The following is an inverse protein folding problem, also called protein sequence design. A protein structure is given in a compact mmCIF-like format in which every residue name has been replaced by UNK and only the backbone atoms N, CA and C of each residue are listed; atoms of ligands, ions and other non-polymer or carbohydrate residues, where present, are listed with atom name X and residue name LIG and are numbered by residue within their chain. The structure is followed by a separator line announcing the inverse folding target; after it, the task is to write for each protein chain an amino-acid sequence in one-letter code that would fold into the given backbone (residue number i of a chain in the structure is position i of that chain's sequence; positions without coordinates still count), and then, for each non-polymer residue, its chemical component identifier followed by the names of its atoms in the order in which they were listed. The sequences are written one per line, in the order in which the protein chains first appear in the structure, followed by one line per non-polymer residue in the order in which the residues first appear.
data_IF_590833707201
#
_entry.id   IF_590833707201
#
_cell.length_a   1.000
_cell.length_b   1.000
_cell.length_c   1.000
_cell.angle_alpha   90.00
_cell.angle_beta   90.00
_cell.angle_gamma   90.00
#
_symmetry.space_group_name_H-M   'P 1'
#
loop_
_entity.id
_entity.type
_entity.pdbx_description
1 polymer ?
#
# COMPACT_ATOMS: atom_id res chain seq x y z
N UNK A 1 15.67 55.73 -40.41
CA UNK A 1 15.72 54.65 -39.72
C UNK A 1 14.79 54.59 -38.77
N UNK A 2 14.46 53.39 -38.15
CA UNK A 2 13.22 52.99 -37.08
C UNK A 2 12.19 53.35 -36.99
N UNK A 3 11.32 52.06 -36.42
CA UNK A 3 10.23 51.85 -36.31
C UNK A 3 9.51 52.19 -35.31
N UNK A 4 8.26 52.20 -34.42
CA UNK A 4 7.47 52.64 -33.53
C UNK A 4 5.67 52.24 -33.44
N UNK A 5 5.90 50.70 -33.52
CA UNK A 5 4.21 50.14 -33.47
C UNK A 5 3.56 51.09 -32.13
N UNK A 6 2.25 51.36 -32.37
CA UNK A 6 1.11 51.02 -31.50
C UNK A 6 -0.40 51.02 -32.09
N UNK A 7 -0.49 49.63 -33.28
CA UNK A 7 -1.22 48.92 -32.27
C UNK A 7 -2.03 48.83 -31.34
N UNK A 8 -3.13 48.27 -31.12
CA UNK A 8 -3.65 48.39 -29.88
C UNK A 8 -4.80 49.11 -29.35
N UNK A 9 -6.21 49.44 -29.59
CA UNK A 9 -7.27 47.99 -29.36
C UNK A 9 -8.57 48.55 -29.58
N UNK A 10 -9.23 48.30 -30.87
CA UNK A 10 -10.33 48.42 -30.83
C UNK A 10 -10.61 46.75 -30.12
N UNK A 11 -10.86 47.33 -28.69
CA UNK A 11 -11.71 46.44 -27.56
C UNK A 11 -12.60 47.10 -27.39
N UNK A 12 -13.57 47.91 -28.09
CA UNK A 12 -14.89 48.40 -27.73
C UNK A 12 -15.88 47.48 -28.39
N UNK A 13 -16.71 47.05 -27.84
CA UNK A 13 -17.68 45.94 -28.32
C UNK A 13 -17.45 44.66 -28.80
N UNK A 14 -17.16 43.79 -27.70
CA UNK A 14 -17.54 42.11 -27.47
C UNK A 14 -19.24 42.93 -27.30
N UNK A 15 -19.95 42.13 -28.18
CA UNK A 15 -21.53 42.07 -27.73
C UNK A 15 -21.41 40.82 -26.94
N UNK A 16 -22.33 41.55 -25.63
CA UNK A 16 -22.92 40.58 -24.82
C UNK A 16 -24.42 40.12 -25.25
N UNK A 17 -24.12 39.90 -27.02
CA UNK A 17 -25.69 39.15 -27.20
C UNK A 17 -26.31 38.15 -26.26
N UNK A 18 -27.62 38.07 -26.27
CA UNK A 18 -28.23 36.55 -25.95
C UNK A 18 -27.20 35.81 -26.30
N UNK A 19 -26.76 35.40 -26.75
CA UNK A 19 -25.95 33.95 -27.28
C UNK A 19 -24.78 33.71 -26.05
N UNK A 20 -23.84 34.77 -25.64
CA UNK A 20 -22.87 34.37 -24.51
C UNK A 20 -23.08 34.22 -23.72
N UNK A 21 -24.33 34.48 -23.11
CA UNK A 21 -25.07 34.23 -21.88
C UNK A 21 -25.63 32.29 -22.16
N UNK A 22 -26.65 32.11 -23.33
CA UNK A 22 -26.67 30.48 -23.60
C UNK A 22 -25.76 29.56 -23.81
N UNK A 23 -24.76 30.08 -24.52
CA UNK A 23 -23.42 29.19 -24.29
C UNK A 23 -22.78 29.18 -23.29
N UNK A 24 -22.69 30.01 -22.00
CA UNK A 24 -22.68 29.34 -20.78
C UNK A 24 -23.20 28.62 -20.03
N UNK A 25 -24.32 28.92 -20.27
CA UNK A 25 -25.49 27.91 -20.02
C UNK A 25 -25.31 26.60 -20.75
N UNK A 26 -25.16 26.66 -21.78
CA UNK A 26 -24.73 25.32 -21.94
C UNK A 26 -23.43 24.50 -21.58
N UNK A 27 -22.72 25.39 -22.11
CA UNK A 27 -21.05 25.08 -21.26
C UNK A 27 -21.21 24.41 -20.07
N UNK A 28 -22.04 25.06 -18.88
CA UNK A 28 -22.44 24.50 -17.86
C UNK A 28 -23.05 23.27 -17.53
N UNK A 29 -23.97 23.35 -18.57
CA UNK A 29 -24.74 21.97 -18.40
C UNK A 29 -24.17 20.62 -19.30
N UNK A 30 -23.20 20.75 -20.03
CA UNK A 30 -22.20 19.52 -20.28
C UNK A 30 -21.15 19.78 -19.28
N UNK A 31 -20.67 20.40 -19.04
CA UNK A 31 -20.21 20.21 -17.72
C UNK A 31 -20.53 19.35 -16.21
N UNK A 32 -21.87 19.96 -15.97
CA UNK A 32 -22.44 18.46 -15.17
C UNK A 32 -22.92 17.89 -15.30
N UNK A 33 -23.04 17.29 -16.69
CA UNK A 33 -23.56 16.12 -17.44
C UNK A 33 -22.04 14.99 -17.15
N UNK A 34 -20.79 15.34 -17.51
CA UNK A 34 -19.98 15.32 -16.98
C UNK A 34 -19.53 14.75 -15.63
N UNK A 35 -20.09 15.75 -14.65
CA UNK A 35 -19.41 15.37 -13.59
C UNK A 35 -20.44 14.54 -13.39
N UNK A 36 -22.04 13.82 -13.36
CA UNK A 36 -22.47 13.72 -12.76
C UNK A 36 -22.22 12.42 -12.75
N UNK A 37 -22.00 11.80 -14.06
CA UNK A 37 -21.30 10.54 -14.12
C UNK A 37 -19.90 9.98 -13.32
N UNK A 38 -19.93 10.60 -12.48
CA UNK A 38 -18.35 10.41 -12.08
C UNK A 38 -19.06 10.28 -10.36
N UNK A 39 -20.14 9.29 -10.59
CA UNK A 39 -20.20 8.75 -8.81
C UNK A 39 -18.99 8.96 -8.20
N UNK A 40 -18.55 9.63 -7.15
CA UNK A 40 -17.55 9.22 -6.08
C UNK A 40 -18.25 8.04 -5.12
N UNK A 41 -18.52 6.79 -5.72
CA UNK A 41 -18.91 5.72 -5.07
C UNK A 41 -17.25 5.03 -5.13
N UNK A 42 -16.66 4.94 -4.05
CA UNK A 42 -17.34 4.66 -2.90
C UNK A 42 -16.36 4.68 -1.49
N UNK A 43 -16.48 5.69 -1.14
CA UNK A 43 -15.81 5.57 0.23
C UNK A 43 -16.38 4.49 1.07
N UNK A 44 -15.46 3.14 1.17
CA UNK A 44 -16.19 2.27 1.34
C UNK A 44 -16.16 2.06 2.98
N UNK A 45 -16.70 1.42 4.09
CA UNK A 45 -17.03 1.93 5.00
C UNK A 45 -15.76 1.72 6.04
N UNK A 46 -14.52 0.83 5.39
CA UNK A 46 -13.28 -0.01 5.46
C UNK A 46 -12.02 0.96 4.74
N UNK A 47 -11.43 1.67 5.32
CA UNK A 47 -10.04 1.89 4.29
C UNK A 47 -9.42 0.77 4.43
N UNK A 48 -8.48 0.73 2.78
CA UNK A 48 -7.14 -0.33 2.61
C UNK A 48 -6.59 -0.52 3.84
N UNK A 49 -5.95 0.87 5.08
CA UNK A 49 -5.64 1.08 5.74
C UNK A 49 -6.01 0.24 7.15
N UNK A 50 -7.80 0.50 7.35
CA UNK A 50 -8.45 -0.61 8.47
C UNK A 50 -8.12 -1.88 7.99
N UNK A 51 -8.43 -2.31 6.28
CA UNK A 51 -8.25 -3.70 6.54
C UNK A 51 -6.47 -3.79 7.08
N UNK A 52 -5.83 -3.23 6.92
CA UNK A 52 -4.27 -3.75 7.38
C UNK A 52 -4.12 -3.93 8.80
N UNK A 53 -4.51 -2.82 9.64
CA UNK A 53 -4.53 -2.77 11.28
C UNK A 53 -5.31 -4.14 11.76
N UNK A 54 -6.80 -4.67 11.04
CA UNK A 54 -7.37 -5.94 11.31
C UNK A 54 -5.98 -6.96 11.11
N UNK A 55 -5.55 -6.92 9.95
CA UNK A 55 -4.53 -8.19 9.68
C UNK A 55 -3.09 -8.30 10.56
N UNK A 56 -3.12 -7.17 11.19
CA UNK A 56 -1.98 -6.80 11.93
C UNK A 56 -1.73 -7.72 13.06
N UNK A 57 -3.71 -7.54 13.85
CA UNK A 57 -3.77 -8.71 14.95
C UNK A 57 -3.72 -10.17 14.85
N UNK A 58 -4.56 -10.23 13.79
CA UNK A 58 -4.85 -12.41 12.80
C UNK A 58 -3.23 -12.11 12.89
N UNK A 59 -2.12 -11.98 12.48
CA UNK A 59 -0.81 -12.88 12.00
C UNK A 59 0.20 -12.05 13.42
N UNK A 60 -0.22 -11.69 14.22
CA UNK A 60 1.09 -12.04 15.50
C UNK A 60 1.71 -13.06 15.78
N UNK A 61 3.18 -12.80 15.88
CA UNK A 61 3.64 -14.31 16.36
C UNK A 61 3.28 -14.50 17.78
N UNK A 62 2.59 -15.73 17.98
CA UNK A 62 1.80 -16.19 19.35
C UNK A 62 3.02 -17.25 19.75
N UNK A 63 4.07 -16.65 20.63
CA UNK A 63 4.77 -17.41 21.18
C UNK A 63 4.39 -18.79 21.78
N UNK A 64 5.32 -19.85 21.39
CA UNK A 64 4.72 -20.96 21.66
C UNK A 64 5.21 -21.12 23.31
N UNK A 65 4.35 -21.28 24.02
CA UNK A 65 4.66 -21.73 25.71
C UNK A 65 5.30 -23.04 25.84
N UNK A 66 6.48 -23.44 25.77
CA UNK A 66 7.53 -24.85 25.94
C UNK A 66 6.63 -25.11 27.69
N UNK A 67 6.77 -26.63 27.65
CA UNK A 67 6.56 -27.15 28.56
C UNK A 67 7.67 -26.83 29.62
N UNK A 68 7.79 -26.46 31.11
CA UNK A 68 8.84 -26.78 31.59
C UNK A 68 9.92 -28.37 31.47
N UNK A 69 11.06 -27.68 31.26
CA UNK A 69 11.96 -28.95 31.27
C UNK A 69 12.21 -29.33 32.26
N UNK A 70 12.08 -30.46 33.30
CA UNK A 70 12.75 -30.77 34.53
C UNK A 70 14.23 -30.82 34.34
N UNK A 71 15.01 -29.88 35.27
CA UNK A 71 16.18 -29.71 34.99
C UNK A 71 17.23 -31.60 34.92
N UNK A 72 16.55 -32.65 35.98
CA UNK A 72 17.19 -33.31 35.86
C UNK A 72 17.00 -34.45 33.84
N UNK A 73 16.13 -34.10 33.19
CA UNK A 73 16.22 -34.22 32.03
C UNK A 73 17.20 -33.40 31.12
N UNK A 74 17.18 -32.10 31.28
CA UNK A 74 18.43 -31.08 30.51
C UNK A 74 19.90 -32.21 30.79
N UNK A 75 19.61 -32.39 32.43
CA UNK A 75 21.32 -32.98 32.33
C UNK A 75 21.35 -34.41 31.84
N UNK A 76 19.94 -35.25 31.76
CA UNK A 76 20.10 -36.45 30.67
C UNK A 76 20.15 -36.48 29.37
N UNK A 77 19.54 -35.28 28.99
CA UNK A 77 19.56 -35.15 27.50
C UNK A 77 20.93 -34.40 27.27
N UNK A 78 21.50 -33.58 27.78
CA UNK A 78 23.59 -32.99 27.90
C UNK A 78 23.84 -33.96 27.65
N UNK A 79 24.60 -35.37 28.65
CA UNK A 79 24.75 -36.17 28.85
C UNK A 79 24.80 -36.55 27.69
N UNK A 80 23.70 -37.42 27.01
CA UNK A 80 23.13 -37.80 26.17
C UNK A 80 23.79 -37.59 24.79
N UNK A 81 23.87 -36.44 24.70
CA UNK A 81 24.33 -35.54 23.47
C UNK A 81 25.90 -35.46 23.16
N UNK A 82 26.24 -35.61 24.73
CA UNK A 82 28.01 -35.98 24.67
C UNK A 82 28.65 -37.01 24.57
N UNK A 83 27.48 -38.38 24.83
CA UNK A 83 27.78 -39.81 24.65
C UNK A 83 28.01 -39.86 23.42
N UNK A 84 27.09 -38.96 22.50
CA UNK A 84 26.46 -39.37 21.31
C UNK A 84 27.84 -38.62 19.98
N UNK A 85 28.14 -37.30 20.63
CA UNK A 85 29.28 -37.15 19.68
C UNK A 85 30.61 -37.93 20.23
N UNK A 86 30.88 -38.15 21.36
CA UNK A 86 31.98 -38.97 21.81
C UNK A 86 32.07 -40.68 20.98
N UNK A 87 30.40 -40.88 20.89
CA UNK A 87 30.79 -42.14 19.94
C UNK A 87 29.76 -42.16 18.53
N UNK A 88 29.81 -41.30 18.09
CA UNK A 88 28.97 -40.96 16.28
C UNK A 88 30.48 -41.39 15.67
N UNK A 89 30.05 -41.63 14.49
CA UNK A 89 31.42 -41.91 13.81
C UNK A 89 31.44 -40.87 13.01
N UNK A 90 32.67 -40.40 12.34
CA UNK A 90 32.91 -38.77 11.86
C UNK A 90 32.32 -38.51 10.73
N UNK A 91 31.26 -39.76 10.04
CA UNK A 91 30.49 -39.12 8.91
C UNK A 91 29.17 -39.19 9.03
N UNK A 92 28.53 -38.00 9.35
CA UNK A 92 27.32 -37.61 9.04
C UNK A 92 27.02 -37.09 7.99
N UNK A 93 25.70 -38.16 7.30
CA UNK A 93 25.10 -38.23 6.43
C UNK A 93 23.88 -37.29 6.66
N UNK A 94 23.90 -36.06 7.50
CA UNK A 94 22.74 -35.37 7.92
C UNK A 94 23.23 -34.07 9.10
N UNK A 95 24.40 -33.57 8.00
CA UNK A 95 24.84 -31.90 8.11
C UNK A 95 24.19 -31.22 7.13
N UNK A 96 23.66 -31.49 6.18
CA UNK A 96 22.70 -31.17 5.02
C UNK A 96 24.20 -30.16 4.23
N UNK A 97 25.23 -31.09 4.34
CA UNK A 97 26.04 -30.26 3.04
C UNK A 97 26.65 -31.22 2.66
N UNK A 98 25.11 -32.00 1.88
CA UNK A 98 25.96 -32.88 0.20
C UNK A 98 24.89 -31.63 -0.47
N UNK A 99 25.82 -31.28 -1.81
CA UNK A 99 24.94 -30.76 -3.12
C UNK A 99 24.68 -31.67 -3.80
#
# INVERSE_FOLDING_TARGET
MNHGAAVMSDKEKRQDGPDDATERELIEMEFQSMVEGLSLDESAPTSYLDELDKFADHNKFVAPNPPRKNISQTFRAAIAALKKWKNGNAFRDDDGVAL
#
